data_IF_286135785123
#
_entry.id   IF_286135785123
#
_cell.length_a   1.000
_cell.length_b   1.000
_cell.length_c   1.000
_cell.angle_alpha   90.00
_cell.angle_beta   90.00
_cell.angle_gamma   90.00
#
_symmetry.space_group_name_H-M   'P 1'
#
loop_
_entity.id
_entity.type
_entity.pdbx_description
1 polymer ?
#
# COMPACT_ATOMS: atom_id res chain seq x y z
N UNK A 1 6.33 4.39 12.94
CA UNK A 1 5.14 5.16 11.76
C UNK A 1 6.17 5.44 10.83
N UNK A 2 5.75 5.36 9.02
CA UNK A 2 6.55 5.48 8.30
C UNK A 2 5.16 6.15 6.93
N UNK A 3 5.02 7.23 6.54
CA UNK A 3 4.41 7.89 5.43
C UNK A 3 4.82 8.41 4.07
N UNK A 4 4.41 8.14 3.34
CA UNK A 4 5.01 9.32 1.92
C UNK A 4 3.76 9.39 1.03
N UNK A 5 3.93 10.81 0.50
CA UNK A 5 2.89 11.35 -0.44
C UNK A 5 3.52 10.59 -1.81
N UNK A 6 2.85 10.15 -2.81
CA UNK A 6 3.41 9.60 -3.95
C UNK A 6 2.47 10.39 -5.24
N UNK A 7 3.21 10.75 -6.12
CA UNK A 7 1.88 10.88 -7.73
C UNK A 7 2.86 11.17 -8.73
N UNK A 8 2.17 10.41 -9.74
CA UNK A 8 2.38 11.14 -11.04
C UNK A 8 2.83 12.34 -11.53
N UNK A 9 3.76 12.87 -12.96
CA UNK A 9 4.09 13.99 -13.51
C UNK A 9 2.58 13.92 -14.44
N UNK A 10 1.35 13.31 -14.43
CA UNK A 10 0.32 13.82 -15.50
C UNK A 10 -0.60 14.72 -15.26
N UNK A 11 -1.41 15.04 -15.76
CA UNK A 11 -2.47 15.63 -15.25
C UNK A 11 -3.99 15.42 -16.22
N UNK A 12 -4.97 16.36 -15.63
CA UNK A 12 -6.28 15.28 -15.60
C UNK A 12 -7.02 13.69 -15.44
N UNK A 13 -7.44 12.93 -16.22
CA UNK A 13 -7.77 11.84 -15.74
C UNK A 13 -6.51 11.01 -15.82
N UNK A 14 -5.01 11.02 -16.08
CA UNK A 14 -4.29 10.52 -16.55
C UNK A 14 -3.36 10.43 -15.19
N UNK A 15 -3.86 11.63 -13.51
CA UNK A 15 -3.41 11.91 -12.78
C UNK A 15 -3.77 11.11 -12.06
N UNK A 16 -2.94 10.74 -11.12
CA UNK A 16 -2.86 9.53 -10.05
C UNK A 16 -2.11 10.17 -8.87
N UNK A 17 -2.74 10.29 -7.47
CA UNK A 17 -1.97 10.78 -6.28
C UNK A 17 -2.14 9.62 -4.98
N UNK A 18 -1.45 9.37 -4.35
CA UNK A 18 -1.08 8.17 -3.09
C UNK A 18 -0.82 8.62 -2.09
N UNK A 19 -1.31 8.18 -0.68
CA UNK A 19 -0.75 8.56 0.22
C UNK A 19 -0.56 7.06 1.39
N UNK A 20 0.90 6.42 1.23
CA UNK A 20 0.87 5.24 1.33
C UNK A 20 1.74 5.09 2.97
N UNK A 21 1.02 4.47 3.41
CA UNK A 21 1.18 4.81 5.38
C UNK A 21 1.37 3.18 5.83
N UNK A 22 2.59 3.04 6.08
CA UNK A 22 2.78 2.43 7.18
C UNK A 22 3.29 2.29 9.27
N UNK A 23 2.84 1.07 9.75
CA UNK A 23 2.89 1.08 10.81
C UNK A 23 3.70 -0.54 11.53
N UNK A 24 4.66 -0.44 11.99
CA UNK A 24 5.46 -1.72 12.50
C UNK A 24 5.33 -1.59 13.95
N UNK A 25 4.95 -2.39 14.69
CA UNK A 25 4.84 -2.64 16.12
C UNK A 25 4.92 -3.69 16.88
N UNK A 26 5.78 -3.96 17.73
CA UNK A 26 5.84 -4.75 18.77
C UNK A 26 4.60 -5.33 19.54
N UNK A 27 3.96 -6.51 19.55
CA UNK A 27 3.15 -6.98 20.25
C UNK A 27 3.77 -8.04 21.47
N UNK A 28 2.81 -8.30 22.18
CA UNK A 28 3.16 -9.11 23.30
C UNK A 28 3.42 -10.32 22.66
N UNK A 29 4.29 -11.79 23.71
CA UNK A 29 4.41 -13.05 23.03
C UNK A 29 5.23 -13.08 22.08
N UNK A 30 6.30 -11.98 21.51
CA UNK A 30 6.99 -12.26 20.51
C UNK A 30 6.92 -12.00 19.54
N UNK A 31 5.59 -11.03 19.02
CA UNK A 31 4.94 -10.64 17.85
C UNK A 31 5.56 -9.69 17.68
N UNK A 32 5.58 -9.54 16.18
CA UNK A 32 5.58 -8.34 15.39
C UNK A 32 4.20 -7.98 14.40
N UNK A 33 3.82 -6.88 14.32
CA UNK A 33 2.76 -6.66 13.69
C UNK A 33 3.03 -5.80 12.72
N UNK A 34 2.84 -5.76 11.55
CA UNK A 34 3.25 -4.19 9.93
C UNK A 34 1.91 -4.77 9.38
N UNK A 35 1.25 -3.57 9.52
CA UNK A 35 0.32 -2.92 9.01
C UNK A 35 0.49 -2.02 7.98
N UNK A 36 0.04 -2.39 6.56
CA UNK A 36 0.32 -0.76 5.52
C UNK A 36 -0.96 -0.78 4.85
N UNK A 37 -1.39 0.83 4.81
CA UNK A 37 -2.70 1.27 4.20
C UNK A 37 -2.40 2.18 3.07
N UNK A 38 -2.81 2.18 2.15
CA UNK A 38 -2.75 3.36 1.25
C UNK A 38 -3.98 4.08 0.39
N UNK A 39 -4.19 5.40 0.24
CA UNK A 39 -5.20 5.93 0.24
C UNK A 39 -5.11 6.73 -1.54
N UNK A 40 -5.89 6.34 -2.65
CA UNK A 40 -5.60 6.63 -3.61
C UNK A 40 -6.52 7.91 -4.38
N UNK A 41 -5.90 8.97 -5.51
CA UNK A 41 -6.96 9.80 -5.50
C UNK A 41 -6.37 9.78 -7.32
N UNK A 42 -7.48 9.43 -7.96
CA UNK A 42 -7.96 9.90 -9.60
C UNK A 42 -8.67 8.74 -10.29
N UNK A 43 -8.67 8.83 -11.34
CA UNK A 43 -9.33 8.32 -12.32
C UNK A 43 -8.97 6.35 -12.48
N UNK A 44 -7.90 6.62 -12.59
CA UNK A 44 -7.25 5.42 -12.05
C UNK A 44 -7.16 4.87 -10.84
N UNK A 45 -7.23 5.24 -10.34
CA UNK A 45 -7.65 4.87 -8.66
C UNK A 45 -9.29 4.17 -8.66
N UNK A 46 -10.09 4.81 -9.37
CA UNK A 46 -11.36 4.39 -9.37
C UNK A 46 -11.42 3.07 -10.52
N UNK A 47 -10.28 2.83 -11.05
CA UNK A 47 -10.23 1.67 -12.23
C UNK A 47 -9.74 0.36 -11.14
N UNK A 48 -8.42 0.78 -10.38
CA UNK A 48 -7.79 -0.04 -9.79
C UNK A 48 -8.73 -0.88 -8.57
N UNK A 49 -9.83 0.13 -7.98
CA UNK A 49 -10.74 -0.20 -7.00
C UNK A 49 -11.58 -1.71 -7.13
N UNK A 50 -11.94 -1.30 -8.79
CA UNK A 50 -12.81 -2.26 -9.54
C UNK A 50 -12.26 -3.32 -9.62
N UNK A 51 -10.78 -3.85 -9.57
CA UNK A 51 -10.10 -4.95 -10.09
C UNK A 51 -10.78 -6.20 -9.50
N UNK A 52 -10.28 -7.55 -10.19
CA UNK A 52 -10.96 -8.63 -9.17
C UNK A 52 -9.88 -9.92 -10.29
N UNK A 53 -8.93 -10.45 -9.41
CA UNK A 53 -8.83 -10.32 -8.24
C UNK A 53 -8.57 -9.01 -8.21
N UNK A 54 -8.49 -7.36 -6.57
CA UNK A 54 -7.99 -6.63 -6.16
C UNK A 54 -6.48 -6.64 -6.34
N UNK A 55 -5.44 -5.66 -7.52
CA UNK A 55 -4.08 -5.82 -7.70
C UNK A 55 -4.11 -4.76 -7.05
N UNK A 56 -4.10 -3.89 -5.94
CA UNK A 56 -3.64 -3.35 -5.01
C UNK A 56 -3.08 -4.23 -3.79
N UNK A 57 -4.06 -4.57 -3.75
CA UNK A 57 -4.46 -5.70 -2.18
C UNK A 57 -3.31 -6.94 -2.71
N UNK A 58 -3.63 -7.76 -3.44
CA UNK A 58 -2.25 -8.60 -3.68
C UNK A 58 -1.10 -7.63 -3.91
N UNK A 59 -0.69 -7.03 -4.60
CA UNK A 59 0.66 -6.11 -4.22
C UNK A 59 0.94 -6.23 -3.10
N UNK A 60 0.52 -5.49 -1.78
CA UNK A 60 0.86 -5.00 -0.95
C UNK A 60 1.05 -6.16 0.18
N UNK A 61 -0.19 -7.43 -0.45
CA UNK A 61 -0.02 -8.72 0.62
C UNK A 61 1.33 -9.05 -0.10
N UNK A 62 1.85 -8.92 -1.23
CA UNK A 62 3.32 -9.97 -1.75
C UNK A 62 4.26 -8.81 -1.17
N UNK A 63 4.15 -7.47 -0.84
CA UNK A 63 5.23 -6.65 -0.33
C UNK A 63 5.68 -7.33 1.59
N UNK A 64 4.32 -7.35 1.95
CA UNK A 64 3.98 -7.77 3.56
C UNK A 64 4.91 -8.62 3.71
N UNK A 65 4.54 -10.22 3.06
CA UNK A 65 5.03 -11.56 2.62
C UNK A 65 6.28 -11.57 2.53
N UNK A 66 6.87 -10.43 1.56
CA UNK A 66 8.24 -10.37 1.21
C UNK A 66 8.92 -10.05 2.17
N UNK A 67 8.46 -9.01 2.41
CA UNK A 67 9.57 -8.58 3.84
C UNK A 67 9.64 -8.70 5.33
N UNK A 68 8.33 -10.44 5.29
CA UNK A 68 8.70 -11.17 6.40
C UNK A 68 9.74 -12.18 6.21
N UNK A 69 9.69 -12.37 4.69
CA UNK A 69 10.94 -13.58 4.59
C UNK A 69 12.42 -13.21 4.69
N UNK A 70 12.23 -11.88 4.09
CA UNK A 70 13.53 -11.35 3.48
C UNK A 70 14.11 -10.96 5.10
N UNK A 71 13.42 -10.63 6.06
CA UNK A 71 13.48 -10.01 7.81
C UNK A 71 13.84 -11.21 8.40
N UNK A 72 13.80 -12.19 8.03
CA UNK A 72 13.68 -13.76 9.13
C UNK A 72 15.57 -13.77 9.09
#
# INVERSE_FOLDING_TARGET
RLAWRGWNEAKGDEYLEAYHAWLVEKLDNDCVRILTQETQLGVHAKALAKSVPNAMLNGHQAWLDGLVAYSR
#
